data_IF_271137618133
#
_entry.id   IF_271137618133
#
_cell.length_a   1.000
_cell.length_b   1.000
_cell.length_c   1.000
_cell.angle_alpha   90.00
_cell.angle_beta   90.00
_cell.angle_gamma   90.00
#
_symmetry.space_group_name_H-M   'P 1'
#
loop_
_entity.id
_entity.type
_entity.pdbx_description
1 polymer ?
#
# COMPACT_ATOMS: atom_id res chain seq x y z
N UNK A 1 -12.67 -24.88 6.04
CA UNK A 1 -13.52 -23.73 5.13
C UNK A 1 -13.36 -22.56 6.83
N UNK A 2 -13.55 -21.78 6.49
CA UNK A 2 -13.40 -20.60 7.15
C UNK A 2 -14.34 -19.50 7.10
N UNK A 3 -15.21 -18.96 7.97
CA UNK A 3 -16.93 -18.43 7.60
C UNK A 3 -16.50 -17.19 8.42
N UNK A 4 -15.63 -16.38 8.42
CA UNK A 4 -15.34 -15.08 9.25
C UNK A 4 -16.34 -14.27 9.17
N UNK A 5 -16.38 -13.43 10.86
CA UNK A 5 -17.96 -12.70 11.12
C UNK A 5 -17.32 -10.96 10.37
N UNK A 6 -15.91 -11.03 9.99
CA UNK A 6 -14.94 -9.46 9.85
C UNK A 6 -13.90 -9.74 9.20
N UNK A 7 -13.50 -9.71 8.20
CA UNK A 7 -12.29 -9.82 7.68
C UNK A 7 -11.66 -8.21 7.53
N UNK A 8 -10.61 -8.61 7.34
CA UNK A 8 -9.75 -6.96 7.98
C UNK A 8 -8.36 -7.25 5.97
N UNK A 9 -8.58 -6.40 5.51
CA UNK A 9 -7.79 -6.33 4.39
C UNK A 9 -6.42 -5.03 4.11
N UNK A 10 -5.37 -5.52 4.26
CA UNK A 10 -4.85 -4.44 4.31
C UNK A 10 -3.74 -4.28 2.92
N UNK A 11 -2.92 -3.30 2.44
CA UNK A 11 -2.40 -3.08 1.32
C UNK A 11 -2.36 -3.61 0.08
N UNK A 12 -4.13 -3.49 -0.04
CA UNK A 12 -5.05 -3.94 -1.19
C UNK A 12 -4.57 -3.04 -2.38
N UNK A 13 -3.74 -3.68 -3.50
CA UNK A 13 -3.32 -2.95 -4.53
C UNK A 13 -4.34 -2.72 -5.40
N UNK A 14 -3.96 -1.43 -5.79
CA UNK A 14 -5.69 -0.98 -7.06
C UNK A 14 -5.53 -1.68 -8.21
N UNK A 15 -5.03 -2.53 -8.60
CA UNK A 15 -5.24 -3.50 -9.94
C UNK A 15 -7.08 -3.85 -9.73
N UNK A 16 -7.60 -2.78 -10.34
CA UNK A 16 -9.12 -3.05 -10.00
C UNK A 16 -9.78 -3.52 -9.58
N UNK A 17 -11.12 -2.92 -9.12
CA UNK A 17 -11.82 -3.34 -8.40
C UNK A 17 -12.46 -4.44 -8.22
N UNK A 18 -12.18 -5.82 -8.79
CA UNK A 18 -12.94 -7.20 -8.54
C UNK A 18 -12.65 -8.05 -7.03
N UNK A 19 -13.44 -7.16 -6.21
CA UNK A 19 -14.26 -7.98 -5.30
C UNK A 19 -14.46 -9.05 -5.64
N UNK A 20 -13.73 -10.33 -5.38
CA UNK A 20 -14.19 -11.45 -5.47
C UNK A 20 -15.73 -11.69 -5.27
N UNK A 21 -16.52 -12.76 -6.28
CA UNK A 21 -18.16 -12.35 -6.08
C UNK A 21 -18.31 -12.82 -4.82
N UNK A 22 -17.73 -13.38 -4.47
CA UNK A 22 -17.75 -14.65 -2.49
C UNK A 22 -18.10 -13.15 -2.01
N UNK A 23 -17.75 -11.70 -1.86
CA UNK A 23 -17.71 -11.10 -1.05
C UNK A 23 -18.56 -9.83 -2.07
N UNK A 24 -19.28 -9.85 -2.89
CA UNK A 24 -20.41 -9.01 -3.47
C UNK A 24 -21.37 -8.91 -2.10
N UNK A 25 -21.92 -9.63 -1.20
CA UNK A 25 -22.81 -9.44 -0.48
C UNK A 25 -21.91 -8.56 0.97
N UNK A 26 -21.37 -8.20 0.34
CA UNK A 26 -20.05 -8.08 2.01
C UNK A 26 -20.50 -6.35 1.86
N UNK A 27 -20.79 -6.00 3.19
CA UNK A 27 -19.83 -4.22 3.04
C UNK A 27 -19.13 -4.32 3.22
N UNK A 28 -18.17 -2.69 2.59
CA UNK A 28 -16.87 -2.23 2.53
C UNK A 28 -16.97 -1.18 3.14
N UNK A 29 -15.91 -1.08 4.50
CA UNK A 29 -14.89 0.03 4.39
C UNK A 29 -13.67 0.39 4.45
N UNK A 30 -13.56 1.07 3.98
CA UNK A 30 -11.70 1.59 3.23
C UNK A 30 -11.57 2.97 3.68
N UNK A 31 -10.31 3.04 3.87
CA UNK A 31 -10.09 4.63 4.19
C UNK A 31 -9.40 4.77 2.76
N UNK A 32 -9.30 5.99 2.73
CA UNK A 32 -8.85 6.94 1.20
C UNK A 32 -8.02 6.55 0.50
N UNK A 33 -7.26 6.05 1.13
CA UNK A 33 -5.57 5.40 -0.18
C UNK A 33 -6.30 3.89 -0.19
N UNK A 34 -7.36 3.10 0.45
CA UNK A 34 -7.55 2.11 -0.14
C UNK A 34 -6.80 0.89 0.83
N UNK A 35 -5.68 1.14 1.14
CA UNK A 35 -4.40 0.60 1.63
C UNK A 35 -5.30 -0.34 2.72
N UNK A 36 -5.98 0.02 3.38
CA UNK A 36 -6.85 -0.63 4.80
C UNK A 36 -8.16 -0.73 4.77
N UNK A 37 -9.11 -1.94 4.60
CA UNK A 37 -10.54 -2.33 4.31
C UNK A 37 -10.72 -3.15 5.42
N UNK A 38 -12.36 -3.15 5.59
CA UNK A 38 -12.79 -4.00 6.80
C UNK A 38 -14.17 -4.29 5.76
N UNK A 39 -14.16 -5.30 5.66
CA UNK A 39 -15.64 -6.23 5.31
C UNK A 39 -16.06 -6.63 6.22
N UNK A 40 -17.80 -6.54 5.97
CA UNK A 40 -18.26 -7.33 7.24
C UNK A 40 -19.76 -7.87 6.34
N UNK A 41 -20.28 -9.20 6.52
CA UNK A 41 -21.57 -9.67 5.71
C UNK A 41 -22.37 -8.90 5.65
N UNK A 42 -23.36 -8.17 5.05
CA UNK A 42 -24.43 -7.53 5.02
C UNK A 42 -25.71 -8.18 6.13
N UNK A 43 -25.59 -9.33 6.25
CA UNK A 43 -26.71 -9.93 6.76
C UNK A 43 -26.47 -9.91 8.35
N UNK A 44 -25.31 -9.64 8.67
CA UNK A 44 -25.38 -10.28 10.38
C UNK A 44 -25.39 -9.34 11.24
N UNK A 45 -24.33 -8.28 10.67
CA UNK A 45 -24.14 -7.40 11.66
C UNK A 45 -24.67 -5.45 11.20
N UNK A 46 -24.89 -4.66 11.98
CA UNK A 46 -25.34 -3.29 11.43
C UNK A 46 -24.14 -2.31 11.65
N UNK A 47 -22.73 -2.05 11.14
CA UNK A 47 -21.66 -1.57 11.57
C UNK A 47 -22.20 -0.28 10.90
N UNK A 48 -21.93 1.23 12.20
CA UNK A 48 -21.70 2.52 12.30
C UNK A 48 -20.33 2.74 11.96
N UNK A 49 -20.24 3.63 10.22
CA UNK A 49 -18.94 4.30 9.95
C UNK A 49 -18.90 4.92 11.31
N UNK A 50 -17.63 5.26 11.79
CA UNK A 50 -17.22 6.27 13.00
C UNK A 50 -16.23 7.28 12.39
N UNK A 51 -15.08 6.71 11.26
CA UNK A 51 -14.37 7.65 10.55
C UNK A 51 -14.08 6.85 9.71
N UNK A 52 -13.52 7.59 8.70
CA UNK A 52 -12.54 7.19 7.33
C UNK A 52 -11.19 8.44 7.15
N UNK A 53 -9.94 8.10 7.55
CA UNK A 53 -8.80 9.01 7.57
C UNK A 53 -8.40 8.20 6.08
N UNK A 54 -7.10 9.05 5.95
CA UNK A 54 -5.67 8.56 4.63
C UNK A 54 -5.62 7.42 4.72
N UNK A 55 -4.92 6.71 6.27
CA UNK A 55 -4.76 5.21 6.02
C UNK A 55 -5.28 4.08 7.40
N UNK A 56 -6.74 4.86 7.53
CA UNK A 56 -7.02 4.08 8.91
C UNK A 56 -8.80 4.38 8.16
N UNK A 57 -9.65 3.54 8.76
CA UNK A 57 -10.89 3.13 8.72
C UNK A 57 -11.17 2.63 10.10
N UNK A 58 -12.70 3.27 10.80
CA UNK A 58 -13.13 2.93 11.89
C UNK A 58 -14.56 2.94 11.90
N UNK A 59 -15.31 1.53 12.39
CA UNK A 59 -16.46 1.72 12.61
C UNK A 59 -17.13 0.96 14.08
N UNK A 60 -18.40 1.25 14.37
CA UNK A 60 -18.82 0.47 15.71
C UNK A 60 -19.64 -0.32 14.94
N UNK A 61 -19.66 -1.73 15.85
CA UNK A 61 -20.90 -2.46 15.62
C UNK A 61 -21.57 -2.39 16.82
N UNK A 62 -22.97 -2.37 16.62
CA UNK A 62 -24.05 -2.16 18.23
C UNK A 62 -24.07 -3.82 18.40
N UNK A 63 -24.11 -5.00 19.45
CA UNK A 63 -24.48 -6.14 19.54
C UNK A 63 -25.45 -5.48 20.35
N UNK A 64 -26.79 -7.00 21.10
CA UNK A 64 -27.57 -6.56 21.91
C UNK A 64 -27.01 -6.46 23.24
N UNK A 65 -26.02 -6.41 23.34
CA UNK A 65 -25.28 -6.40 24.82
C UNK A 65 -24.07 -5.17 25.46
N UNK A 66 -23.25 -4.84 24.47
CA UNK A 66 -22.29 -3.92 24.09
C UNK A 66 -22.25 -3.36 22.66
N UNK A 67 -21.37 -2.48 22.43
CA UNK A 67 -20.79 -1.73 21.26
C UNK A 67 -19.60 -2.38 21.56
N UNK A 68 -18.98 -2.93 19.88
CA UNK A 68 -17.69 -3.14 19.69
C UNK A 68 -16.92 -2.50 18.68
N UNK A 69 -15.69 -1.23 19.13
CA UNK A 69 -15.52 -0.51 17.88
C UNK A 69 -14.44 -0.76 17.44
N UNK A 70 -14.10 -0.88 16.13
CA UNK A 70 -12.67 -1.90 15.52
C UNK A 70 -12.33 -0.59 14.45
N UNK A 71 -10.95 -0.77 14.85
CA UNK A 71 -10.25 0.12 13.79
C UNK A 71 -9.13 -0.61 12.80
N UNK A 72 -9.46 -0.04 11.57
CA UNK A 72 -8.66 -0.90 10.64
C UNK A 72 -6.96 0.45 10.45
N UNK A 73 -5.38 0.25 10.60
CA UNK A 73 -5.03 1.17 9.93
C UNK A 73 -3.96 0.29 9.81
N UNK A 74 -3.48 1.22 8.38
CA UNK A 74 -2.06 0.93 8.03
C UNK A 74 -1.56 2.04 8.35
N UNK A 75 -0.38 0.93 9.00
CA UNK A 75 1.17 1.73 9.84
C UNK A 75 2.03 2.30 8.62
N UNK A 76 2.17 3.42 7.81
CA UNK A 76 2.95 3.44 6.90
C UNK A 76 4.57 3.82 7.55
N UNK A 77 5.14 2.53 7.65
CA UNK A 77 6.63 2.72 7.82
C UNK A 77 7.33 3.33 6.46
N UNK A 78 7.58 4.82 7.02
CA UNK A 78 8.34 5.65 6.00
C UNK A 78 9.51 5.40 6.42
N UNK A 79 9.97 4.28 5.47
CA UNK A 79 11.32 4.32 5.50
C UNK A 79 11.60 5.38 4.67
N UNK A 80 11.98 6.56 4.97
CA UNK A 80 12.97 7.63 4.63
C UNK A 80 14.11 6.49 3.68
N UNK A 81 13.59 6.47 2.71
CA UNK A 81 15.51 5.95 1.78
C UNK A 81 15.64 7.04 1.49
N UNK A 82 16.78 7.21 2.40
CA UNK A 82 17.73 8.58 2.36
C UNK A 82 17.71 8.80 0.69
N UNK A 83 17.48 10.44 0.51
CA UNK A 83 17.65 10.99 -0.79
C UNK A 83 18.60 10.53 -1.32
N UNK A 84 18.38 9.71 -2.39
CA UNK A 84 19.74 9.02 -3.39
C UNK A 84 20.15 10.47 -4.07
N UNK A 85 21.16 10.84 -3.46
CA UNK A 85 22.49 11.28 -4.39
C UNK A 85 23.89 11.34 -3.98
N UNK A 86 24.45 10.66 -4.01
CA UNK A 86 25.52 11.16 -5.56
C UNK A 86 25.57 9.51 -6.53
N UNK A 87 25.00 9.62 -7.44
CA UNK A 87 24.98 8.73 -8.54
C UNK A 87 23.88 7.97 -8.80
N UNK A 88 23.56 8.95 -9.41
CA UNK A 88 21.54 8.61 -10.47
C UNK A 88 22.15 7.30 -11.35
N UNK A 89 21.42 6.01 -11.00
CA UNK A 89 21.54 5.13 -11.86
C UNK A 89 20.22 5.14 -12.47
N UNK A 90 20.63 6.06 -13.38
CA UNK A 90 19.46 6.19 -15.04
C UNK A 90 18.75 4.69 -15.77
N UNK A 91 17.74 4.25 -15.74
CA UNK A 91 17.20 3.57 -16.43
C UNK A 91 16.46 4.10 -17.88
N UNK A 92 17.60 3.55 -18.58
CA UNK A 92 17.48 3.36 -19.95
C UNK A 92 17.05 2.71 -20.72
N UNK A 93 15.71 2.31 -21.66
CA UNK A 93 14.93 1.73 -22.09
C UNK A 93 15.33 1.36 -23.79
N UNK A 94 16.28 0.81 -24.52
CA UNK A 94 17.15 1.01 -25.58
C UNK A 94 15.80 -0.78 -26.39
N UNK A 95 15.79 -0.39 -27.72
CA UNK A 95 15.54 -1.86 -28.46
C UNK A 95 16.77 -2.24 -29.19
N UNK A 96 16.99 -3.54 -29.43
CA UNK A 96 18.30 -3.76 -30.20
C UNK A 96 17.44 -4.83 -31.56
N UNK A 97 18.07 -5.32 -32.18
CA UNK A 97 17.38 -5.82 -33.33
C UNK A 97 16.94 -7.52 -32.60
N UNK A 98 17.06 -8.03 -31.42
CA UNK A 98 16.48 -9.13 -30.32
C UNK A 98 15.86 -9.02 -29.60
N UNK A 99 15.56 -7.76 -29.24
CA UNK A 99 14.04 -7.12 -28.43
C UNK A 99 14.17 -5.83 -27.57
N UNK A 100 13.09 -5.44 -26.64
CA UNK A 100 13.72 -4.70 -25.63
C UNK A 100 14.77 -4.56 -24.86
N UNK A 101 15.41 -4.36 -24.44
CA UNK A 101 16.43 -3.75 -23.34
C UNK A 101 16.84 -2.91 -22.24
N UNK A 102 16.67 -3.15 -21.30
CA UNK A 102 16.87 -2.31 -19.80
C UNK A 102 18.48 -2.52 -19.68
N UNK A 103 18.22 -1.18 -19.43
CA UNK A 103 20.15 -1.02 -18.87
C UNK A 103 20.35 -0.34 -17.98
N UNK A 104 20.85 -0.46 -16.97
CA UNK A 104 21.52 -0.03 -15.74
C UNK A 104 23.09 0.66 -15.99
N UNK A 105 23.02 2.24 -16.20
CA UNK A 105 24.40 2.67 -15.81
C UNK A 105 24.23 3.91 -14.74
N UNK A 106 25.72 3.97 -14.17
CA UNK A 106 26.34 4.48 -13.09
C UNK A 106 26.69 5.37 -14.06
N UNK A 107 26.47 6.99 -14.03
CA UNK A 107 27.10 8.19 -14.46
C UNK A 107 28.49 8.15 -13.12
N UNK A 108 29.63 7.76 -13.29
CA UNK A 108 30.72 8.39 -11.97
C UNK A 108 30.84 10.01 -13.17
N UNK A 109 30.58 11.00 -12.25
CA UNK A 109 31.11 12.15 -12.06
C UNK A 109 32.55 12.59 -11.66
N UNK A 110 33.75 12.67 -12.66
CA UNK A 110 35.14 12.60 -11.63
C UNK A 110 34.59 14.51 -10.97
N UNK A 111 34.91 14.36 -9.86
CA UNK A 111 35.53 15.76 -9.44
C UNK A 111 36.66 16.33 -9.44
N UNK A 112 36.92 17.03 -10.66
CA UNK A 112 38.25 17.68 -10.42
C UNK A 112 38.71 18.44 -9.28
N UNK A 113 39.91 18.00 -9.32
CA UNK A 113 40.99 18.93 -8.50
C UNK A 113 41.16 17.98 -6.69
N UNK A 114 41.97 16.72 -7.01
CA UNK A 114 42.27 16.57 -5.77
C UNK A 114 43.41 16.12 -6.28
N UNK A 115 44.87 16.99 -6.01
CA UNK A 115 46.44 16.39 -5.99
C UNK A 115 46.29 15.38 -5.18
N UNK A 116 47.09 14.05 -5.61
CA UNK A 116 47.86 13.37 -4.98
C UNK A 116 49.22 13.88 -3.83
N UNK A 117 48.81 14.04 -2.64
CA UNK A 117 50.44 14.72 -1.99
C UNK A 117 51.76 13.27 -2.25
N UNK A 118 52.78 13.68 -2.85
CA UNK A 118 53.70 12.98 -2.81
C UNK A 118 54.40 12.54 -1.59
N UNK A 119 54.79 11.27 -1.44
CA UNK A 119 55.83 10.77 0.16
C UNK A 119 56.47 9.82 -0.75
#
# INVERSE_FOLDING_TARGET
>A
MINPDILFVQEQCNNNNEIPRTLQSWKICSCSNQEATILIPSAQLKPDLLATKFNMVALKIQTSSYSITIISLLLLTITKRPHNSPGDLQLTRGKNHRGRVVRFRRHNRRVPGLKPDST
#
